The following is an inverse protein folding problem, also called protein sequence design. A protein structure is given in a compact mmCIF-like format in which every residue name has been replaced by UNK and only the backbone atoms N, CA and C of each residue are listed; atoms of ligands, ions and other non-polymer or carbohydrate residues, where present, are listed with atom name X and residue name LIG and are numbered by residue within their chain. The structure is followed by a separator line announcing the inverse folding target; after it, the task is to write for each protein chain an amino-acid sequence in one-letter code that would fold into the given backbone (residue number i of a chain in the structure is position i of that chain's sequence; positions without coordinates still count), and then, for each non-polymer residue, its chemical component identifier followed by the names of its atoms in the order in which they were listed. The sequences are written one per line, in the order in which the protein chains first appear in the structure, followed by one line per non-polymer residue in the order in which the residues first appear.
data_IF_968871756849
#
_entry.id   IF_968871756849
#
_cell.length_a   1.000
_cell.length_b   1.000
_cell.length_c   1.000
_cell.angle_alpha   90.00
_cell.angle_beta   90.00
_cell.angle_gamma   90.00
#
_symmetry.space_group_name_H-M   'P 1'
#
loop_
_entity.id
_entity.type
_entity.pdbx_description
1 polymer ?
#
# COMPACT_ATOMS: atom_id res chain seq x y z
N UNK A 1 1.19 -21.84 -10.15
CA UNK A 1 2.60 -22.50 -10.37
C UNK A 1 3.47 -22.34 -9.03
N UNK A 2 3.57 -23.05 -8.75
CA UNK A 2 4.88 -23.75 -7.39
C UNK A 2 5.76 -24.09 -7.94
N UNK A 3 6.79 -23.59 -8.45
CA UNK A 3 8.45 -24.07 -8.64
C UNK A 3 8.82 -24.38 -7.52
N UNK A 4 9.07 -25.75 -7.26
CA UNK A 4 10.25 -26.37 -6.80
C UNK A 4 10.59 -25.63 -4.67
N UNK A 5 10.42 -26.58 -3.97
CA UNK A 5 10.90 -26.39 -2.67
C UNK A 5 9.99 -25.93 -1.63
N UNK A 6 9.81 -27.25 -0.81
CA UNK A 6 8.21 -26.58 0.25
C UNK A 6 8.77 -25.73 0.76
N UNK A 7 9.61 -24.31 0.80
CA UNK A 7 9.75 -22.84 1.23
C UNK A 7 9.66 -22.09 0.34
N UNK A 8 8.62 -22.02 -0.03
CA UNK A 8 8.47 -20.86 -1.05
C UNK A 8 7.16 -20.41 -0.59
N UNK A 9 7.21 -18.65 -0.42
CA UNK A 9 6.53 -18.34 -0.33
C UNK A 9 4.78 -18.21 -1.28
N UNK A 10 3.70 -19.03 -0.99
CA UNK A 10 2.45 -19.65 -1.75
C UNK A 10 2.10 -18.96 -1.03
N UNK A 11 1.93 -17.30 -1.64
CA UNK A 11 0.90 -16.40 -2.37
C UNK A 11 -0.29 -17.33 -3.01
N UNK A 12 -1.33 -18.33 -2.22
CA UNK A 12 -2.53 -18.48 -2.08
C UNK A 12 -3.15 -17.57 -3.91
N UNK A 13 -4.61 -18.16 -2.99
CA UNK A 13 -5.58 -17.55 -4.47
C UNK A 13 -5.20 -16.02 -4.57
N UNK A 14 -5.46 -15.28 -5.92
CA UNK A 14 -5.53 -14.26 -6.09
C UNK A 14 -7.23 -14.01 -6.28
N UNK A 15 -7.68 -13.16 -4.84
CA UNK A 15 -8.94 -12.60 -5.25
C UNK A 15 -9.32 -10.93 -5.42
N UNK A 16 -9.65 -10.63 -6.56
CA UNK A 16 -10.26 -9.25 -6.82
C UNK A 16 -11.39 -9.22 -5.36
N UNK A 17 -10.85 -7.57 -5.55
CA UNK A 17 -12.03 -7.19 -4.79
C UNK A 17 -13.68 -6.65 -5.50
N UNK A 18 -13.29 -6.50 -6.58
CA UNK A 18 -14.41 -6.06 -7.17
C UNK A 18 -14.18 -4.69 -8.08
N UNK A 19 -15.39 -4.09 -7.72
CA UNK A 19 -15.45 -2.65 -8.46
C UNK A 19 -16.14 -1.28 -6.84
N UNK A 20 -14.70 -0.77 -6.63
CA UNK A 20 -15.18 0.15 -5.38
C UNK A 20 -15.02 1.05 -6.13
N UNK A 21 -16.58 1.63 -5.48
CA UNK A 21 -16.96 3.43 -6.28
C UNK A 21 -15.82 4.40 -5.49
N UNK A 22 -14.96 4.45 -4.60
CA UNK A 22 -13.95 5.36 -4.37
C UNK A 22 -12.80 5.05 -3.84
N UNK A 23 -11.65 5.80 -3.88
CA UNK A 23 -10.96 5.13 -3.05
C UNK A 23 -10.87 5.13 -1.60
N UNK A 24 -10.30 3.81 -1.04
CA UNK A 24 -10.59 3.65 0.13
C UNK A 24 -9.55 4.37 1.57
N UNK A 25 -8.30 5.26 1.33
CA UNK A 25 -7.88 5.89 1.85
C UNK A 25 -7.45 7.74 1.04
N UNK A 26 -7.78 8.20 1.23
CA UNK A 26 -7.27 9.55 0.09
C UNK A 26 -6.01 10.27 1.68
N UNK A 27 -6.07 11.69 1.35
CA UNK A 27 -4.45 12.47 1.89
C UNK A 27 -4.65 12.52 3.42
N UNK A 28 -5.81 12.93 3.65
CA UNK A 28 -6.17 12.70 5.23
C UNK A 28 -6.15 11.91 6.23
N UNK A 29 -5.97 10.76 5.16
CA UNK A 29 -6.19 9.13 6.15
C UNK A 29 -4.51 9.41 6.50
N UNK A 30 -3.98 10.33 5.97
CA UNK A 30 -2.10 9.92 6.40
C UNK A 30 -1.42 10.47 7.21
N UNK A 31 -0.60 10.48 7.99
CA UNK A 31 0.26 11.28 8.95
C UNK A 31 1.84 11.47 7.64
N UNK A 32 1.75 12.28 6.67
CA UNK A 32 3.18 12.58 6.44
C UNK A 32 4.35 13.43 7.34
N UNK A 33 5.17 12.80 7.38
CA UNK A 33 6.24 13.10 8.23
C UNK A 33 7.46 12.53 8.46
N UNK A 34 8.00 11.80 7.63
CA UNK A 34 9.15 10.87 7.39
C UNK A 34 9.21 9.76 8.34
N UNK A 35 7.96 9.44 9.02
CA UNK A 35 7.91 7.89 9.59
C UNK A 35 7.02 7.03 9.39
N UNK A 36 7.49 5.96 9.46
CA UNK A 36 6.62 4.30 8.61
C UNK A 36 5.66 4.57 9.86
N UNK A 37 4.53 4.12 9.37
CA UNK A 37 3.42 3.85 10.41
C UNK A 37 2.43 3.12 9.98
N UNK A 38 1.87 2.47 10.65
CA UNK A 38 0.95 1.29 10.98
C UNK A 38 -0.62 1.59 9.89
N UNK A 39 -1.16 0.92 8.84
CA UNK A 39 -2.09 1.36 7.93
C UNK A 39 -2.97 -0.15 8.16
N UNK A 40 -3.98 -0.37 8.61
CA UNK A 40 -4.83 -1.47 9.37
C UNK A 40 -6.24 -1.75 7.94
N UNK A 41 -5.88 -2.01 7.06
CA UNK A 41 -7.11 -2.46 5.81
C UNK A 41 -7.38 -3.81 6.88
N UNK A 42 -7.50 -4.33 7.70
CA UNK A 42 -8.05 -5.79 7.89
C UNK A 42 -9.51 -5.13 8.96
N UNK A 43 -10.21 -5.91 9.40
CA UNK A 43 -11.38 -6.38 10.35
C UNK A 43 -11.36 -5.19 10.93
N UNK A 44 -10.51 -4.83 12.15
CA UNK A 44 -10.23 -3.81 12.86
C UNK A 44 -9.62 -2.65 12.86
N UNK A 45 -9.82 -2.51 11.42
CA UNK A 45 -9.36 -0.63 10.68
C UNK A 45 -10.09 -0.44 9.74
N UNK A 46 -9.76 -0.66 8.11
CA UNK A 46 -11.19 -0.46 7.11
C UNK A 46 -12.42 -1.59 6.89
N UNK A 47 -11.73 -2.84 7.35
CA UNK A 47 -12.79 -4.06 6.88
C UNK A 47 -12.65 -4.42 5.62
N UNK A 48 -11.58 -4.02 5.12
CA UNK A 48 -11.18 -4.33 3.41
C UNK A 48 -10.77 -5.90 3.09
N UNK A 49 -9.98 -5.79 3.91
CA UNK A 49 -9.14 -7.17 3.79
C UNK A 49 -9.46 -8.00 4.05
N UNK A 50 -10.01 -9.39 4.29
CA UNK A 50 -10.39 -10.28 5.03
C UNK A 50 -9.31 -11.11 6.14
N UNK A 51 -9.44 -11.63 6.91
CA UNK A 51 -8.41 -12.27 7.85
C UNK A 51 -7.81 -13.57 7.14
N UNK A 52 -6.57 -13.68 6.49
CA UNK A 52 -5.85 -14.32 6.49
C UNK A 52 -5.10 -14.29 5.03
N UNK A 53 -5.39 -12.74 4.66
CA UNK A 53 -4.71 -12.40 3.32
C UNK A 53 -3.54 -12.65 3.63
N UNK A 54 -2.02 -12.32 2.88
CA UNK A 54 -0.93 -12.08 2.90
C UNK A 54 -0.26 -11.66 2.67
N UNK A 55 -1.07 -10.89 1.52
CA UNK A 55 -0.27 -9.62 0.44
C UNK A 55 -1.63 -9.05 0.02
N UNK A 56 -1.73 -7.85 -0.57
CA UNK A 56 -2.99 -6.63 -1.17
C UNK A 56 -2.15 -6.34 -2.59
N UNK A 57 -3.16 -6.17 -3.29
CA UNK A 57 -2.78 -5.00 -4.55
C UNK A 57 -2.95 -3.68 -3.85
N UNK A 58 -2.38 -2.85 -4.17
CA UNK A 58 -2.75 -1.07 -3.91
C UNK A 58 -2.87 -0.71 -5.20
N UNK A 59 -3.23 -0.03 -5.82
CA UNK A 59 -3.57 1.54 -6.59
C UNK A 59 -3.21 2.47 -5.68
N UNK A 60 -2.12 3.39 -6.17
CA UNK A 60 -1.73 4.60 -5.31
C UNK A 60 -1.74 5.29 -6.41
N UNK A 61 -2.63 6.56 -6.09
CA UNK A 61 -2.08 8.15 -7.37
C UNK A 61 -1.85 9.28 -5.90
N UNK A 62 -0.50 9.89 -6.85
CA UNK A 62 -0.28 11.02 -5.34
C UNK A 62 0.27 12.10 -6.54
N UNK A 63 0.17 13.03 -6.09
CA UNK A 63 0.40 14.40 -6.94
C UNK A 63 0.63 15.18 -5.62
N UNK A 64 1.64 16.59 -6.00
CA UNK A 64 1.98 17.48 -5.08
C UNK A 64 2.47 18.36 -5.82
N UNK A 65 2.76 19.85 -5.02
CA UNK A 65 3.33 21.01 -5.65
C UNK A 65 4.94 20.76 -5.55
N UNK A 66 5.70 19.54 -4.93
CA UNK A 66 6.95 19.74 -4.98
C UNK A 66 7.34 18.33 -5.66
N UNK A 67 8.23 18.61 -6.43
CA UNK A 67 9.33 17.32 -6.96
C UNK A 67 9.79 16.65 -6.07
N UNK A 68 10.35 15.12 -6.14
CA UNK A 68 10.46 14.56 -4.98
C UNK A 68 9.90 13.78 -3.48
N UNK A 69 8.69 14.11 -3.66
CA UNK A 69 7.39 14.00 -2.94
C UNK A 69 7.17 12.49 -3.01
N UNK A 70 7.40 11.72 -1.84
CA UNK A 70 7.17 10.18 -2.42
C UNK A 70 6.15 9.36 -1.26
N UNK A 71 5.10 8.36 -1.70
CA UNK A 71 4.66 7.58 -0.70
C UNK A 71 5.51 6.36 -0.56
N UNK A 72 5.44 5.64 0.11
CA UNK A 72 5.68 4.21 0.13
C UNK A 72 5.27 3.38 1.33
N UNK A 73 5.18 1.83 0.87
CA UNK A 73 4.06 1.35 1.59
C UNK A 73 5.30 -0.19 1.40
N UNK A 74 5.10 -1.17 2.77
CA UNK A 74 5.91 -2.34 2.99
C UNK A 74 5.09 -3.23 4.26
N UNK A 75 5.70 -4.32 4.14
CA UNK A 75 4.83 -5.02 5.32
C UNK A 75 5.37 -4.98 6.57
N UNK A 76 4.27 -4.72 7.42
CA UNK A 76 4.34 -4.26 8.76
C UNK A 76 5.90 -5.24 9.59
N UNK A 77 6.34 -4.10 10.44
CA UNK A 77 7.46 -4.76 11.07
C UNK A 77 9.26 -5.25 10.64
N UNK A 78 8.87 -4.83 8.91
CA UNK A 78 10.39 -4.96 8.72
C UNK A 78 11.16 -3.54 8.79
N UNK A 79 12.37 -3.86 9.06
CA UNK A 79 13.11 -2.32 8.86
C UNK A 79 13.74 -1.85 7.85
N UNK A 80 14.38 -2.51 6.90
CA UNK A 80 14.87 -2.21 5.57
C UNK A 80 14.01 -1.59 4.89
N UNK A 81 14.22 -0.44 4.00
CA UNK A 81 13.35 -0.45 3.12
C UNK A 81 13.59 -0.79 1.97
N UNK A 82 14.37 -1.52 1.47
CA UNK A 82 14.65 -2.48 0.06
C UNK A 82 13.61 -2.81 -0.38
N UNK A 83 12.78 -3.76 0.39
CA UNK A 83 11.24 -4.31 0.19
C UNK A 83 10.23 -3.84 -0.02
N UNK A 84 10.67 -2.12 -0.56
CA UNK A 84 9.27 -1.23 -0.36
C UNK A 84 8.86 -0.40 -2.05
N UNK A 85 7.33 -0.71 -2.02
CA UNK A 85 6.83 -0.37 -3.63
C UNK A 85 5.93 1.12 -2.81
N UNK A 86 5.82 2.33 -4.10
CA UNK A 86 5.04 3.15 -4.01
C UNK A 86 4.74 4.45 -4.67
N UNK A 87 5.10 5.32 -4.67
CA UNK A 87 4.91 6.09 -6.02
C UNK A 87 5.61 7.70 -5.92
N UNK A 88 6.56 8.05 -6.28
CA UNK A 88 7.12 9.49 -6.56
C UNK A 88 6.60 10.19 -7.34
N UNK A 89 6.48 11.55 -7.13
CA UNK A 89 6.02 12.93 -7.80
C UNK A 89 7.36 12.98 -8.37
N UNK A 90 7.35 12.66 -9.54
CA UNK A 90 8.24 13.32 -10.72
C UNK A 90 8.21 14.72 -11.65
N UNK A 91 7.33 15.31 -11.45
CA UNK A 91 6.83 16.19 -12.05
C UNK A 91 5.53 16.85 -11.26
N UNK A 92 5.74 18.01 -10.99
CA UNK A 92 5.00 18.96 -9.57
C UNK A 92 3.30 18.88 -10.05
N UNK A 93 2.44 19.00 -9.96
CA UNK A 93 0.98 19.39 -10.22
C UNK A 93 0.43 18.10 -11.11
N UNK A 94 1.44 17.10 -11.44
CA UNK A 94 1.00 16.03 -12.18
C UNK A 94 0.55 14.78 -10.93
N UNK A 95 -0.33 13.95 -11.74
CA UNK A 95 -1.10 13.08 -10.58
C UNK A 95 -0.03 11.40 -11.70
N UNK A 96 0.80 11.10 -10.59
CA UNK A 96 1.57 9.70 -10.49
C UNK A 96 0.31 8.48 -10.45
N UNK A 97 0.17 7.76 -11.15
CA UNK A 97 0.05 6.38 -10.53
C UNK A 97 0.65 5.44 -10.67
N UNK A 98 0.78 4.62 -9.36
CA UNK A 98 1.39 2.93 -9.70
C UNK A 98 0.67 2.08 -9.20
N UNK A 99 1.32 0.93 -9.51
CA UNK A 99 0.24 -0.34 -8.64
C UNK A 99 1.26 -1.24 -7.78
N UNK A 100 1.33 -1.47 -6.70
CA UNK A 100 2.31 -2.14 -5.77
C UNK A 100 2.00 -3.80 -5.24
N UNK A 101 2.47 -4.52 -5.14
CA UNK A 101 1.64 -5.42 -4.29
C UNK A 101 2.46 -5.34 -2.60
N UNK A 102 1.73 -4.82 -1.84
CA UNK A 102 2.56 -5.18 -0.35
C UNK A 102 2.52 -6.63 0.18
N UNK A 103 3.04 -7.34 0.81
CA UNK A 103 2.91 -8.53 1.91
C UNK A 103 2.22 -7.54 3.39
N UNK A 104 0.97 -8.76 3.58
CA UNK A 104 0.67 -8.11 5.18
C UNK A 104 1.20 -8.53 6.71
N UNK A 105 0.68 -8.20 7.60
CA UNK A 105 0.80 -9.34 8.79
C UNK A 105 -0.51 -9.77 8.67
N UNK A 106 -0.51 -10.49 10.12
CA UNK A 106 -1.45 -11.43 10.70
C UNK A 106 -2.89 -10.82 10.79
N UNK A 107 -2.71 -9.67 10.71
CA UNK A 107 -3.78 -8.69 11.25
C UNK A 107 -3.76 -7.46 10.35
N UNK A 108 -3.47 -8.21 8.80
CA UNK A 108 -3.64 -7.29 7.72
C UNK A 108 -3.21 -5.97 7.59
N UNK A 109 -2.32 -5.76 8.29
CA UNK A 109 -1.65 -4.00 8.66
C UNK A 109 -0.24 -4.36 7.36
N UNK A 110 -0.33 -2.76 7.08
CA UNK A 110 0.97 -2.95 6.43
C UNK A 110 1.69 -1.53 6.78
N UNK A 111 2.51 -1.32 6.53
CA UNK A 111 3.26 0.38 7.32
C UNK A 111 3.27 1.07 5.62
N UNK A 112 3.05 2.52 5.71
CA UNK A 112 3.21 3.40 5.34
C UNK A 112 4.09 4.59 5.21
N UNK A 113 4.87 5.32 4.81
CA UNK A 113 6.22 6.62 4.64
C UNK A 113 5.15 7.48 3.89
N UNK A 114 5.16 8.51 4.40
CA UNK A 114 5.34 9.36 3.13
C UNK A 114 6.74 10.79 3.31
N UNK A 115 7.22 11.45 3.09
CA UNK A 115 7.85 12.81 3.08
C UNK A 115 7.51 13.62 3.36
N UNK A 116 7.82 14.17 4.35
CA UNK A 116 7.26 15.65 5.64
C UNK A 116 7.29 16.54 4.18
N UNK A 117 6.00 16.67 3.68
CA UNK A 117 5.68 17.69 2.63
C UNK A 117 3.82 17.49 2.85
N UNK A 118 3.21 18.45 2.37
CA UNK A 118 1.84 18.78 1.79
C UNK A 118 1.25 18.29 0.76
N UNK A 119 1.33 16.76 1.40
CA UNK A 119 0.93 16.15 -0.17
C UNK A 119 -0.69 16.78 -0.54
N UNK A 120 -0.62 17.39 -2.03
CA UNK A 120 -1.98 17.59 -2.35
C UNK A 120 -3.03 16.40 -2.91
N UNK A 121 -2.49 15.62 -2.76
CA UNK A 121 -3.34 13.90 -3.57
C UNK A 121 -2.59 13.04 -2.79
N UNK A 122 -3.22 11.94 -1.76
CA UNK A 122 -2.37 10.58 -1.68
C UNK A 122 -3.98 9.79 -1.64
N UNK A 123 -4.42 9.10 -3.07
CA UNK A 123 -5.70 8.64 -2.98
C UNK A 123 -4.83 6.72 -3.30
N UNK A 124 -5.64 5.64 -1.84
CA UNK A 124 -5.25 4.78 -2.26
C UNK A 124 -6.23 3.49 -2.21
N UNK A 125 -6.24 2.56 -2.77
CA UNK A 125 -7.42 1.46 -3.45
C UNK A 125 -6.60 0.31 -3.54
N UNK A 126 -7.21 -0.46 -2.70
CA UNK A 126 -6.93 -1.77 -2.43
C UNK A 126 -7.71 -2.10 -3.65
N UNK A 127 -6.89 -2.74 -4.60
CA UNK A 127 -7.66 -3.90 -5.27
C UNK A 127 -8.06 -5.30 -5.65
N UNK A 128 -7.10 -5.91 -4.96
CA UNK A 128 -7.17 -7.33 -4.72
C UNK A 128 -6.49 -7.69 -3.17
N UNK A 129 -6.20 -9.12 -2.90
CA UNK A 129 -5.86 -9.26 -1.93
C UNK A 129 -5.06 -10.78 -2.43
N UNK A 130 -4.03 -11.65 -1.54
CA UNK A 130 -3.98 -12.80 -1.88
C UNK A 130 -3.51 -13.83 -0.49
N UNK A 131 -4.03 -14.99 -0.89
CA UNK A 131 -4.08 -16.02 0.34
C UNK A 131 -3.24 -16.78 1.15
#
# INVERSE_FOLDING_TARGET
FTDDAGNDFELGSYTDRGDPATNDYTVGDFTTDSTWRDLNLGPTGAGIVPAGAKAVLLRVAVKDDAAGSQIKFRKNGHTNEINSGGSLVVVVNVTNIEETTVACDTNQVVEYWATNTVFTVINVTVKAWYT
#
